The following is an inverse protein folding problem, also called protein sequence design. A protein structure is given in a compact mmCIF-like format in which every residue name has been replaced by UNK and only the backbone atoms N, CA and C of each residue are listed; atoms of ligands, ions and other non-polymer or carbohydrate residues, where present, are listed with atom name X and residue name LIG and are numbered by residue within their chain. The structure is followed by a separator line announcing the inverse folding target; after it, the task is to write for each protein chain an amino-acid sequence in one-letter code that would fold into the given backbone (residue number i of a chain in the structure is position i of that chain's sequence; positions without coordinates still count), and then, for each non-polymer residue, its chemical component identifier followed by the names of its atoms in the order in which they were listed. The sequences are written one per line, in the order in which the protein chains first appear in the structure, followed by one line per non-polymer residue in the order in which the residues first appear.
data_IF_014058485518
#
_entry.id   IF_014058485518
#
_cell.length_a   1.000
_cell.length_b   1.000
_cell.length_c   1.000
_cell.angle_alpha   90.00
_cell.angle_beta   90.00
_cell.angle_gamma   90.00
#
_symmetry.space_group_name_H-M   'P 1'
#
loop_
_entity.id
_entity.type
_entity.pdbx_description
1 polymer ?
#
# COMPACT_ATOMS: atom_id res chain seq x y z
N UNK A 1 -3.74 47.97 -5.85
CA UNK A 1 -4.76 46.90 -5.52
C UNK A 1 -3.47 46.17 -6.08
N UNK A 2 -3.23 44.83 -5.41
CA UNK A 2 -1.81 43.99 -5.42
C UNK A 2 -2.70 42.28 -5.39
N UNK A 3 -2.77 42.10 -6.56
CA UNK A 3 -3.55 40.36 -6.70
C UNK A 3 -2.80 39.22 -7.08
N UNK A 4 -1.03 39.46 -5.80
CA UNK A 4 -0.17 38.30 -6.64
C UNK A 4 0.14 37.52 -5.20
N UNK A 5 -1.00 37.77 -4.18
CA UNK A 5 -0.67 36.37 -2.99
C UNK A 5 -1.78 35.66 -2.55
N UNK A 6 -2.32 35.34 -3.60
CA UNK A 6 -3.38 34.17 -4.07
C UNK A 6 -2.78 32.94 -4.08
N UNK A 7 -2.39 32.53 -5.05
CA UNK A 7 -1.66 31.83 -5.41
C UNK A 7 -0.35 30.62 -4.88
N UNK A 8 -0.01 31.61 -4.23
CA UNK A 8 1.10 30.71 -3.51
C UNK A 8 0.56 30.26 -2.07
N UNK A 9 -1.07 30.81 -1.58
CA UNK A 9 -1.42 30.16 -0.29
C UNK A 9 -2.27 29.00 -0.95
N UNK A 10 -3.07 29.07 -2.10
CA UNK A 10 -3.72 28.10 -2.66
C UNK A 10 -2.59 27.05 -2.99
N UNK A 11 -1.79 26.82 -3.56
CA UNK A 11 -0.71 25.66 -3.45
C UNK A 11 -0.35 25.27 -2.13
N UNK A 12 0.10 26.08 -1.52
CA UNK A 12 0.34 25.74 -0.02
C UNK A 12 -1.06 24.69 0.81
N UNK A 13 -2.13 25.67 0.61
CA UNK A 13 -3.27 24.41 1.08
C UNK A 13 -3.36 23.56 0.21
N UNK A 14 -3.27 23.25 -1.30
CA UNK A 14 -3.64 22.07 -1.64
C UNK A 14 -2.02 21.00 -1.35
N UNK A 15 -1.21 21.49 -0.54
CA UNK A 15 0.00 20.20 -0.32
C UNK A 15 -0.21 20.11 1.06
N UNK A 16 -0.70 20.72 1.97
CA UNK A 16 -1.07 20.47 3.16
C UNK A 16 -2.21 19.68 3.16
N UNK A 17 -3.43 19.37 2.44
CA UNK A 17 -4.58 18.69 2.40
C UNK A 17 -3.53 17.24 1.71
N UNK A 18 -2.81 17.60 0.38
CA UNK A 18 -2.56 15.85 0.24
C UNK A 18 -1.82 15.30 1.63
N UNK A 19 -0.91 15.84 2.16
CA UNK A 19 -0.21 15.77 3.18
C UNK A 19 -1.42 14.99 4.22
N UNK A 20 -2.38 15.69 4.67
CA UNK A 20 -3.29 14.97 5.43
C UNK A 20 -3.82 13.67 4.91
N UNK A 21 -4.05 13.91 4.13
CA UNK A 21 -4.70 12.89 3.35
C UNK A 21 -4.00 11.51 3.32
N UNK A 22 -2.49 11.84 3.30
CA UNK A 22 -1.64 10.70 3.09
C UNK A 22 -1.34 10.14 4.90
N UNK A 23 -1.33 11.22 6.17
CA UNK A 23 -1.33 10.84 7.14
C UNK A 23 -2.34 9.90 7.79
N UNK A 24 -3.72 10.20 7.31
CA UNK A 24 -4.74 9.52 7.91
C UNK A 24 -4.53 8.16 7.88
N UNK A 25 -4.83 7.30 9.25
CA UNK A 25 -4.31 6.08 9.61
C UNK A 25 -5.27 5.13 8.57
N UNK A 26 -5.34 4.30 7.84
CA UNK A 26 -5.84 3.05 7.24
C UNK A 26 -6.77 2.33 8.53
N UNK A 27 -7.94 2.44 8.12
CA UNK A 27 -9.08 1.94 8.88
C UNK A 27 -8.94 0.53 8.82
N UNK A 28 -8.43 -0.30 9.53
CA UNK A 28 -8.03 -2.03 9.99
C UNK A 28 -7.44 -2.56 10.65
N UNK A 29 -7.32 -3.94 11.20
CA UNK A 29 -6.58 -4.71 12.18
C UNK A 29 -5.07 -5.05 11.69
N UNK A 30 -4.98 -4.54 10.84
CA UNK A 30 -3.67 -4.45 10.20
C UNK A 30 -2.32 -3.79 10.82
N UNK A 31 -1.37 -4.33 11.35
CA UNK A 31 0.12 -3.99 11.78
C UNK A 31 1.11 -4.51 11.17
N UNK A 32 2.16 -3.59 10.98
CA UNK A 32 3.33 -3.80 10.18
C UNK A 32 4.42 -4.81 10.68
N UNK A 33 4.17 -5.14 12.03
CA UNK A 33 4.86 -5.89 13.09
C UNK A 33 4.12 -6.85 13.37
N UNK A 34 3.06 -7.55 12.33
CA UNK A 34 2.31 -8.70 12.97
C UNK A 34 3.00 -10.04 12.84
N UNK A 35 3.92 -10.47 12.86
CA UNK A 35 4.86 -11.48 12.63
C UNK A 35 6.17 -11.48 13.57
N UNK A 36 6.60 -10.21 14.26
CA UNK A 36 7.84 -10.20 14.65
C UNK A 36 7.72 -11.15 15.79
N UNK A 37 7.32 -11.33 16.92
CA UNK A 37 7.66 -12.55 17.90
C UNK A 37 7.20 -13.72 17.09
N UNK A 38 6.74 -14.31 16.33
CA UNK A 38 6.40 -15.40 15.72
C UNK A 38 7.02 -15.81 14.67
N UNK A 39 7.81 -15.12 13.76
CA UNK A 39 8.82 -15.37 12.50
C UNK A 39 9.43 -13.82 11.88
N UNK A 40 10.46 -13.11 12.86
CA UNK A 40 10.68 -11.91 12.93
C UNK A 40 11.61 -12.19 11.33
N UNK A 41 11.43 -13.04 10.40
CA UNK A 41 12.10 -13.00 9.18
C UNK A 41 11.39 -13.03 8.06
N UNK A 42 10.02 -13.43 8.30
CA UNK A 42 9.01 -13.46 7.46
C UNK A 42 9.09 -12.60 6.28
N UNK A 43 8.96 -11.17 6.01
CA UNK A 43 9.37 -10.63 4.92
C UNK A 43 10.31 -11.29 4.10
N UNK A 44 11.47 -10.99 4.88
CA UNK A 44 12.90 -11.61 3.96
C UNK A 44 12.71 -12.33 3.31
N UNK A 45 12.04 -13.61 4.20
CA UNK A 45 11.72 -14.91 3.43
C UNK A 45 11.07 -15.29 2.24
N UNK A 46 9.70 -14.22 2.43
CA UNK A 46 9.07 -14.35 1.43
C UNK A 46 9.35 -13.52 0.04
N UNK A 47 10.15 -12.29 0.24
CA UNK A 47 10.84 -11.76 -0.58
C UNK A 47 11.68 -12.40 -1.34
N UNK A 48 12.61 -13.41 -0.65
CA UNK A 48 14.03 -14.25 -1.07
C UNK A 48 13.18 -15.64 -2.32
N UNK A 49 12.07 -15.95 -1.80
CA UNK A 49 11.06 -17.09 -2.54
C UNK A 49 10.62 -16.23 -3.66
N UNK A 50 10.13 -15.22 -3.73
CA UNK A 50 9.41 -14.59 -4.65
C UNK A 50 9.96 -14.30 -5.74
N UNK A 51 11.31 -13.66 -5.32
CA UNK A 51 12.95 -13.10 -6.58
C UNK A 51 13.03 -14.51 -6.88
N UNK A 52 13.64 -15.16 -6.10
CA UNK A 52 13.50 -17.04 -7.06
C UNK A 52 12.74 -17.27 -7.99
N UNK A 53 11.33 -17.54 -7.60
CA UNK A 53 10.38 -18.02 -8.24
C UNK A 53 10.38 -16.59 -10.11
N UNK A 54 10.34 -15.81 -9.48
CA UNK A 54 10.69 -14.79 -10.91
C UNK A 54 11.39 -14.54 -11.39
N UNK A 55 13.01 -15.17 -10.77
CA UNK A 55 13.78 -15.38 -11.86
C UNK A 55 13.88 -16.42 -12.39
N UNK A 56 13.19 -17.81 -12.18
CA UNK A 56 13.26 -18.97 -12.68
C UNK A 56 11.76 -18.74 -14.04
N UNK A 57 10.93 -18.15 -13.62
CA UNK A 57 9.50 -17.71 -14.46
C UNK A 57 9.47 -16.17 -14.28
N UNK A 58 9.54 -15.19 -15.56
CA UNK A 58 9.52 -13.86 -14.78
C UNK A 58 7.32 -13.64 -15.27
N UNK A 59 6.94 -14.29 -15.45
CA UNK A 59 5.29 -14.40 -15.45
C UNK A 59 4.69 -14.63 -13.90
N UNK A 60 5.63 -15.79 -13.64
CA UNK A 60 5.22 -15.65 -12.32
C UNK A 60 4.53 -14.47 -11.08
N UNK A 61 5.96 -13.36 -11.64
CA UNK A 61 5.15 -11.56 -11.05
C UNK A 61 3.99 -11.47 -11.41
N UNK A 62 3.52 -11.65 -12.19
CA UNK A 62 2.25 -11.19 -13.06
C UNK A 62 0.97 -11.91 -12.17
N UNK A 63 1.08 -13.56 -12.56
CA UNK A 63 0.35 -14.73 -11.60
C UNK A 63 -0.08 -14.43 -10.28
N UNK A 64 1.00 -13.98 -9.54
CA UNK A 64 0.96 -13.90 -8.32
C UNK A 64 0.40 -12.61 -7.37
N UNK A 65 0.28 -11.51 -8.47
CA UNK A 65 -0.21 -9.99 -8.43
C UNK A 65 -1.61 -10.53 -9.09
N UNK A 66 -2.25 -11.28 -9.93
CA UNK A 66 -3.22 -11.61 -10.40
C UNK A 66 -3.84 -12.33 -9.39
N UNK A 67 -3.72 -13.13 -8.68
CA UNK A 67 -4.13 -14.14 -7.64
C UNK A 67 -4.38 -13.44 -6.22
N UNK A 68 -3.47 -12.57 -5.94
CA UNK A 68 -3.65 -11.43 -4.94
C UNK A 68 -5.29 -10.68 -5.08
N UNK A 69 -5.12 -9.73 -6.26
CA UNK A 69 -6.27 -9.03 -6.53
C UNK A 69 -7.86 -10.12 -6.76
N UNK A 70 -7.43 -11.59 -7.04
CA UNK A 70 -8.69 -12.34 -7.44
C UNK A 70 -9.55 -12.58 -5.95
N UNK A 71 -8.23 -13.24 -4.96
CA UNK A 71 -8.65 -13.63 -3.42
C UNK A 71 -9.12 -12.35 -2.88
N UNK A 72 -8.89 -11.14 -2.74
CA UNK A 72 -9.62 -9.51 -1.90
C UNK A 72 -10.65 -9.65 -3.02
N UNK A 73 -10.95 -9.38 -4.11
CA UNK A 73 -11.91 -8.33 -5.20
C UNK A 73 -13.12 -9.46 -5.39
N UNK A 74 -13.09 -10.91 -4.73
CA UNK A 74 -14.12 -11.93 -4.60
C UNK A 74 -15.03 -11.87 -3.79
N UNK A 75 -15.15 -10.79 -3.03
CA UNK A 75 -15.01 -10.96 -1.47
C UNK A 75 -16.37 -10.20 -1.37
N UNK A 76 -17.29 -9.78 -2.07
CA UNK A 76 -18.24 -9.23 -1.91
C UNK A 76 -19.29 -10.03 -0.97
N UNK A 77 -18.78 -9.48 0.37
CA UNK A 77 -20.36 -10.01 1.45
C UNK A 77 -20.54 -9.00 1.90
N UNK A 78 -21.60 -8.07 2.58
CA UNK A 78 -21.84 -7.03 3.25
C UNK A 78 -21.72 -7.57 4.63
N UNK A 79 -20.64 -7.32 5.61
CA UNK A 79 -21.24 -7.27 6.88
C UNK A 79 -22.48 -6.32 7.46
N UNK A 80 -23.14 -7.38 7.97
CA UNK A 80 -24.03 -6.51 9.07
C UNK A 80 -23.63 -5.14 9.48
#
# INVERSE_FOLDING_TARGET
MEPLRDHGASCLLMIIMVVLCLAAPAQGQLSDDFYDDSCPKLESIVQARVAAAMKAEIRMGASLLRLHFHDCFVNVRPSP
#
